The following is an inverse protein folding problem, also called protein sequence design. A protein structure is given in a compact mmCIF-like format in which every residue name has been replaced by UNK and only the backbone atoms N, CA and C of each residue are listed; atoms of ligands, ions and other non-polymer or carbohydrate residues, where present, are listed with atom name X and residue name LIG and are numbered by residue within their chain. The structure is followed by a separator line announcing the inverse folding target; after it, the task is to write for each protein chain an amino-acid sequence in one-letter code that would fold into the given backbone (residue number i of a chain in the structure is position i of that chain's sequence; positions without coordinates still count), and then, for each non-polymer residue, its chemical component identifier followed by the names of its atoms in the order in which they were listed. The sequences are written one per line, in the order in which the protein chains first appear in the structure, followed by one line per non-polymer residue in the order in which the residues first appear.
data_IF_733509370580
#
_entry.id   IF_733509370580
#
_cell.length_a   1.000
_cell.length_b   1.000
_cell.length_c   1.000
_cell.angle_alpha   90.00
_cell.angle_beta   90.00
_cell.angle_gamma   90.00
#
_symmetry.space_group_name_H-M   'P 1'
#
loop_
_entity.id
_entity.type
_entity.pdbx_description
1 polymer ?
2 polymer ?
#
# COMPACT_ATOMS: atom_id res chain seq x y z
N UNK A 1 -16.12 35.02 10.38
CA UNK A 1 -15.25 33.90 10.01
C UNK A 1 -14.49 33.36 11.21
N UNK A 2 -13.88 32.19 11.04
CA UNK A 2 -13.11 31.56 12.10
C UNK A 2 -11.97 30.76 11.46
N UNK A 3 -11.32 29.91 12.24
CA UNK A 3 -10.21 29.13 11.73
C UNK A 3 -10.72 27.99 10.85
N UNK A 4 -9.91 27.65 9.85
CA UNK A 4 -10.26 26.53 8.98
C UNK A 4 -9.86 25.21 9.62
N UNK A 5 -10.67 24.16 9.47
CA UNK A 5 -10.36 22.85 10.09
C UNK A 5 -9.27 22.09 9.34
N UNK A 6 -8.06 22.65 9.37
CA UNK A 6 -6.91 21.99 8.74
C UNK A 6 -6.33 20.91 9.64
N UNK A 7 -6.37 21.11 10.95
CA UNK A 7 -5.88 20.10 11.87
C UNK A 7 -6.71 18.84 11.89
N UNK A 8 -7.95 18.91 11.40
CA UNK A 8 -8.79 17.71 11.37
C UNK A 8 -8.40 16.77 10.24
N UNK A 9 -7.96 17.31 9.11
CA UNK A 9 -7.60 16.48 7.96
C UNK A 9 -6.13 16.09 8.01
N UNK A 10 -5.26 16.99 8.46
CA UNK A 10 -3.82 16.70 8.47
C UNK A 10 -3.40 15.84 9.64
N UNK A 11 -4.15 15.87 10.75
CA UNK A 11 -3.76 15.16 11.96
C UNK A 11 -4.75 14.07 12.35
N UNK A 12 -5.57 13.61 11.40
CA UNK A 12 -6.49 12.52 11.67
C UNK A 12 -5.72 11.26 12.02
N UNK A 13 -6.29 10.46 12.93
CA UNK A 13 -5.62 9.25 13.39
C UNK A 13 -5.51 8.22 12.26
N UNK A 14 -6.62 7.98 11.56
CA UNK A 14 -6.67 6.98 10.50
C UNK A 14 -7.04 7.67 9.19
N UNK A 15 -6.19 7.51 8.18
CA UNK A 15 -6.46 8.02 6.86
C UNK A 15 -7.23 6.98 6.04
N UNK A 16 -7.76 7.42 4.91
CA UNK A 16 -8.52 6.54 4.04
C UNK A 16 -7.60 5.78 3.09
N UNK A 17 -8.09 4.66 2.58
CA UNK A 17 -7.36 3.93 1.55
C UNK A 17 -7.44 4.69 0.23
N UNK A 18 -6.44 4.46 -0.63
CA UNK A 18 -6.35 5.22 -1.87
C UNK A 18 -7.53 4.91 -2.79
N UNK A 19 -8.03 3.67 -2.75
CA UNK A 19 -9.19 3.33 -3.57
C UNK A 19 -10.47 3.96 -3.03
N UNK A 20 -10.48 4.38 -1.78
CA UNK A 20 -11.65 4.97 -1.12
C UNK A 20 -11.26 6.27 -0.43
N UNK A 21 -10.62 7.16 -1.17
CA UNK A 21 -10.10 8.40 -0.60
C UNK A 21 -11.23 9.29 -0.11
N UNK A 22 -10.94 10.02 0.97
CA UNK A 22 -11.91 10.93 1.57
C UNK A 22 -11.74 12.33 1.01
N UNK A 23 -12.79 13.14 1.19
CA UNK A 23 -12.79 14.53 0.77
C UNK A 23 -13.41 15.39 1.86
N UNK A 24 -12.71 16.44 2.25
CA UNK A 24 -13.18 17.38 3.26
C UNK A 24 -13.46 18.72 2.60
N UNK A 25 -14.71 19.16 2.67
CA UNK A 25 -15.10 20.47 2.16
C UNK A 25 -14.85 21.53 3.23
N UNK A 26 -14.08 22.55 2.88
CA UNK A 26 -13.66 23.58 3.82
C UNK A 26 -14.22 24.91 3.33
N UNK A 27 -15.02 25.56 4.18
CA UNK A 27 -15.68 26.80 3.81
C UNK A 27 -15.89 27.67 5.04
N UNK A 28 -16.12 28.96 4.78
CA UNK A 28 -16.49 29.95 5.80
C UNK A 28 -15.47 30.00 6.93
N UNK A 29 -14.22 30.26 6.55
CA UNK A 29 -13.13 30.30 7.51
C UNK A 29 -11.92 30.94 6.86
N UNK A 30 -11.07 31.53 7.70
CA UNK A 30 -9.79 32.07 7.25
C UNK A 30 -8.74 30.98 7.35
N UNK A 31 -7.89 30.87 6.33
CA UNK A 31 -6.89 29.83 6.24
C UNK A 31 -5.51 30.44 6.14
N UNK A 32 -4.55 29.84 6.84
CA UNK A 32 -3.15 30.26 6.79
C UNK A 32 -2.35 29.13 6.14
N UNK A 33 -2.04 29.29 4.85
CA UNK A 33 -1.31 28.27 4.11
C UNK A 33 0.20 28.36 4.31
N UNK A 34 0.70 29.53 4.73
CA UNK A 34 2.14 29.69 4.89
C UNK A 34 2.69 28.79 5.99
N UNK A 35 1.91 28.54 7.04
CA UNK A 35 2.39 27.66 8.10
C UNK A 35 2.43 26.21 7.62
N UNK A 36 1.55 25.83 6.69
CA UNK A 36 1.61 24.49 6.13
C UNK A 36 2.81 24.33 5.21
N UNK A 37 3.08 25.33 4.38
CA UNK A 37 4.14 25.22 3.39
C UNK A 37 5.53 25.32 4.02
N UNK A 38 5.65 26.02 5.14
CA UNK A 38 6.95 26.29 5.75
C UNK A 38 7.21 25.44 7.00
N UNK A 39 6.48 24.35 7.17
CA UNK A 39 6.61 23.52 8.35
C UNK A 39 7.70 22.45 8.22
N UNK A 40 8.19 22.19 7.00
CA UNK A 40 9.28 21.25 6.73
C UNK A 40 8.92 19.80 7.06
N UNK A 41 7.80 19.58 7.73
CA UNK A 41 7.35 18.22 8.03
C UNK A 41 6.70 17.54 6.84
N UNK A 42 6.62 18.22 5.69
CA UNK A 42 6.09 17.64 4.46
C UNK A 42 7.23 17.50 3.46
N UNK A 43 7.54 16.25 3.09
CA UNK A 43 8.58 16.00 2.10
C UNK A 43 8.17 16.46 0.71
N UNK A 44 6.86 16.57 0.45
CA UNK A 44 6.36 17.01 -0.85
C UNK A 44 5.24 18.02 -0.62
N UNK A 45 5.44 19.24 -1.12
CA UNK A 45 4.42 20.30 -1.07
C UNK A 45 4.51 21.03 -2.42
N UNK A 46 3.92 20.41 -3.44
CA UNK A 46 4.03 20.88 -4.82
C UNK A 46 2.68 21.39 -5.29
N UNK A 47 2.62 22.66 -5.65
CA UNK A 47 1.40 23.27 -6.16
C UNK A 47 1.47 23.40 -7.68
N UNK A 48 0.32 23.25 -8.33
CA UNK A 48 0.22 23.30 -9.79
C UNK A 48 -0.70 24.45 -10.18
N UNK A 49 -0.15 25.42 -10.91
CA UNK A 49 -0.93 26.56 -11.34
C UNK A 49 -1.18 27.61 -10.29
N UNK A 50 -0.46 27.57 -9.17
CA UNK A 50 -0.59 28.58 -8.12
C UNK A 50 0.70 28.59 -7.32
N UNK A 51 1.03 29.77 -6.78
CA UNK A 51 2.24 29.89 -5.97
C UNK A 51 1.94 29.48 -4.53
N UNK A 52 2.73 28.58 -3.94
CA UNK A 52 2.53 28.26 -2.52
C UNK A 52 2.85 29.43 -1.61
N UNK A 53 3.81 30.28 -2.00
CA UNK A 53 4.20 31.41 -1.18
C UNK A 53 3.04 32.38 -0.98
N UNK A 54 2.59 33.02 -2.06
CA UNK A 54 1.48 33.97 -2.01
C UNK A 54 0.13 33.29 -2.16
N UNK A 55 -0.01 32.07 -1.63
CA UNK A 55 -1.31 31.39 -1.67
C UNK A 55 -2.30 32.03 -0.71
N UNK A 56 -1.80 32.69 0.35
CA UNK A 56 -2.68 33.30 1.33
C UNK A 56 -3.42 34.50 0.76
N UNK A 57 -2.84 35.17 -0.24
CA UNK A 57 -3.44 36.39 -0.77
C UNK A 57 -4.73 36.15 -1.56
N UNK A 58 -5.03 34.90 -1.91
CA UNK A 58 -6.17 34.59 -2.77
C UNK A 58 -7.36 34.13 -1.94
N UNK A 59 -8.55 34.35 -2.49
CA UNK A 59 -9.80 33.89 -1.91
C UNK A 59 -10.49 32.95 -2.89
N UNK A 60 -11.17 31.94 -2.36
CA UNK A 60 -11.82 30.94 -3.20
C UNK A 60 -13.21 30.63 -2.65
N UNK A 61 -14.06 30.10 -3.54
CA UNK A 61 -15.42 29.77 -3.16
C UNK A 61 -15.51 28.47 -2.37
N UNK A 62 -14.60 27.53 -2.63
CA UNK A 62 -14.54 26.27 -1.90
C UNK A 62 -13.14 25.70 -2.02
N UNK A 63 -12.73 24.99 -0.97
CA UNK A 63 -11.44 24.31 -0.94
C UNK A 63 -11.69 22.85 -0.56
N UNK A 64 -11.22 21.93 -1.40
CA UNK A 64 -11.38 20.50 -1.18
C UNK A 64 -10.06 19.90 -0.74
N UNK A 65 -10.11 19.06 0.29
CA UNK A 65 -8.93 18.37 0.81
C UNK A 65 -9.16 16.87 0.65
N UNK A 66 -8.41 16.25 -0.25
CA UNK A 66 -8.48 14.81 -0.49
C UNK A 66 -7.30 14.13 0.19
N UNK A 67 -7.58 13.21 1.11
CA UNK A 67 -6.56 12.55 1.90
C UNK A 67 -6.66 11.04 1.73
N UNK A 68 -5.50 10.39 1.67
CA UNK A 68 -5.41 8.94 1.57
C UNK A 68 -4.00 8.52 1.95
N UNK A 69 -3.66 7.25 1.71
CA UNK A 69 -2.34 6.71 2.02
C UNK A 69 -1.90 5.82 0.87
N UNK A 70 -0.73 6.12 0.32
CA UNK A 70 -0.09 5.27 -0.68
C UNK A 70 1.29 4.89 -0.16
N UNK A 71 2.11 4.29 -1.02
CA UNK A 71 3.47 3.93 -0.65
C UNK A 71 4.44 4.95 -1.21
N UNK A 72 5.72 4.79 -0.87
CA UNK A 72 6.70 5.80 -1.20
C UNK A 72 6.88 6.00 -2.70
N UNK A 73 7.01 4.88 -3.43
CA UNK A 73 7.26 4.97 -4.87
C UNK A 73 6.05 5.49 -5.65
N UNK A 74 4.86 5.54 -5.03
CA UNK A 74 3.65 5.94 -5.73
C UNK A 74 3.30 7.42 -5.53
N UNK A 75 4.08 8.15 -4.73
CA UNK A 75 3.79 9.57 -4.51
C UNK A 75 3.96 10.35 -5.81
N UNK A 76 4.94 9.98 -6.62
CA UNK A 76 5.17 10.68 -7.88
C UNK A 76 4.01 10.50 -8.86
N UNK A 77 3.08 9.58 -8.59
CA UNK A 77 1.91 9.42 -9.43
C UNK A 77 0.78 10.37 -9.07
N UNK A 78 0.85 11.03 -7.91
CA UNK A 78 -0.14 12.03 -7.53
C UNK A 78 0.26 13.35 -8.18
N UNK A 79 0.34 13.36 -9.50
CA UNK A 79 0.70 14.54 -10.28
C UNK A 79 -0.09 14.52 -11.57
N UNK A 80 -0.39 15.68 -12.15
CA UNK A 80 -1.16 15.69 -13.41
C UNK A 80 -0.39 15.01 -14.54
N UNK A 81 -1.15 14.38 -15.42
CA UNK A 81 -0.55 13.70 -16.56
C UNK A 81 0.32 12.53 -16.21
N UNK A 82 0.17 11.96 -15.02
CA UNK A 82 0.96 10.81 -14.59
C UNK A 82 0.17 9.52 -14.79
N UNK A 83 0.91 8.42 -14.91
CA UNK A 83 0.33 7.10 -15.12
C UNK A 83 0.86 6.12 -14.08
N UNK A 84 0.15 5.01 -13.94
CA UNK A 84 0.47 4.02 -12.93
C UNK A 84 -0.79 3.48 -12.27
N UNK A 85 -0.65 2.43 -11.46
CA UNK A 85 -1.83 1.78 -10.88
C UNK A 85 -2.62 2.75 -10.00
N UNK A 86 -1.94 3.68 -9.34
CA UNK A 86 -2.64 4.65 -8.50
C UNK A 86 -3.38 5.66 -9.37
N UNK A 87 -2.68 6.24 -10.33
CA UNK A 87 -3.29 7.28 -11.17
C UNK A 87 -4.36 6.68 -12.10
N UNK A 88 -4.20 5.43 -12.50
CA UNK A 88 -5.13 4.83 -13.44
C UNK A 88 -6.39 4.29 -12.75
N UNK A 89 -6.20 3.51 -11.68
CA UNK A 89 -7.29 2.76 -11.08
C UNK A 89 -7.75 3.30 -9.73
N UNK A 90 -7.02 4.23 -9.12
CA UNK A 90 -7.30 4.63 -7.75
C UNK A 90 -7.59 6.11 -7.60
N UNK A 91 -6.71 6.99 -8.08
CA UNK A 91 -6.88 8.42 -7.88
C UNK A 91 -6.20 9.15 -9.04
N UNK A 92 -7.01 9.78 -9.90
CA UNK A 92 -6.51 10.47 -11.09
C UNK A 92 -6.66 11.97 -10.90
N UNK A 93 -5.55 12.69 -11.06
CA UNK A 93 -5.55 14.15 -11.11
C UNK A 93 -5.73 14.61 -12.56
N UNK A 94 -6.51 15.66 -12.78
CA UNK A 94 -6.74 16.12 -14.16
C UNK A 94 -5.50 16.76 -14.77
N UNK A 95 -5.51 16.83 -16.10
CA UNK A 95 -4.36 17.38 -16.82
C UNK A 95 -4.19 18.87 -16.56
N UNK A 96 -5.29 19.61 -16.40
CA UNK A 96 -5.24 21.04 -16.09
C UNK A 96 -5.48 21.30 -14.60
N UNK A 97 -4.97 20.42 -13.74
CA UNK A 97 -5.22 20.52 -12.31
C UNK A 97 -4.69 21.83 -11.74
N UNK A 98 -5.42 22.38 -10.78
CA UNK A 98 -5.02 23.62 -10.11
C UNK A 98 -5.14 23.39 -8.60
N UNK A 99 -4.00 23.20 -7.94
CA UNK A 99 -3.97 22.94 -6.53
C UNK A 99 -2.60 22.48 -6.09
N UNK A 100 -2.55 21.93 -4.88
CA UNK A 100 -1.31 21.53 -4.25
C UNK A 100 -1.40 20.07 -3.80
N UNK A 101 -0.30 19.34 -3.98
CA UNK A 101 -0.19 17.96 -3.52
C UNK A 101 0.76 17.94 -2.32
N UNK A 102 0.32 17.32 -1.23
CA UNK A 102 1.06 17.29 0.03
C UNK A 102 1.22 15.85 0.47
N UNK A 103 2.46 15.43 0.72
CA UNK A 103 2.73 14.05 1.07
C UNK A 103 3.91 13.98 2.03
N UNK A 104 3.73 13.25 3.14
CA UNK A 104 4.77 13.06 4.13
C UNK A 104 4.79 11.61 4.58
N UNK A 105 5.96 11.18 5.05
CA UNK A 105 6.12 9.81 5.53
C UNK A 105 5.38 9.61 6.84
N UNK A 106 4.68 8.47 6.94
CA UNK A 106 3.89 8.12 8.12
C UNK A 106 4.13 6.67 8.50
N UNK A 107 5.40 6.25 8.53
CA UNK A 107 5.72 4.89 8.95
C UNK A 107 5.47 4.69 10.44
N UNK A 108 5.77 5.71 11.24
CA UNK A 108 5.55 5.62 12.68
C UNK A 108 4.07 5.65 13.06
N UNK A 109 3.18 5.91 12.11
CA UNK A 109 1.74 6.00 12.38
C UNK A 109 0.91 4.95 11.66
N UNK A 110 1.35 4.44 10.50
CA UNK A 110 0.50 3.63 9.64
C UNK A 110 1.06 2.23 9.41
N UNK A 111 2.02 1.77 10.22
CA UNK A 111 2.60 0.46 10.06
C UNK A 111 2.65 -0.26 11.40
N UNK A 112 2.22 -1.52 11.42
CA UNK A 112 2.28 -2.37 12.59
C UNK A 112 3.36 -3.42 12.41
N UNK A 113 3.90 -3.89 13.54
CA UNK A 113 4.71 -5.11 13.52
C UNK A 113 3.84 -6.26 13.02
N UNK A 114 4.37 -7.02 12.07
CA UNK A 114 3.57 -8.04 11.43
C UNK A 114 2.65 -7.55 10.35
N UNK A 115 2.62 -6.24 10.11
CA UNK A 115 1.86 -5.70 8.99
C UNK A 115 0.55 -5.03 9.36
N UNK A 116 0.34 -3.82 8.84
CA UNK A 116 -0.93 -3.13 8.94
C UNK A 116 -1.67 -3.30 7.62
N UNK A 117 -2.80 -3.99 7.66
CA UNK A 117 -3.52 -4.41 6.46
C UNK A 117 -4.79 -3.59 6.21
N UNK A 118 -4.91 -2.43 6.84
CA UNK A 118 -6.12 -1.62 6.67
C UNK A 118 -6.11 -0.86 5.35
N UNK A 119 -4.94 -0.46 4.86
CA UNK A 119 -4.85 0.35 3.65
C UNK A 119 -4.83 -0.55 2.42
N UNK A 120 -5.79 -0.34 1.53
CA UNK A 120 -5.98 -1.15 0.33
C UNK A 120 -5.69 -0.32 -0.92
N UNK A 121 -5.79 -0.98 -2.07
CA UNK A 121 -5.65 -0.33 -3.35
C UNK A 121 -6.30 -1.21 -4.42
N UNK A 122 -6.65 -0.58 -5.54
CA UNK A 122 -7.27 -1.29 -6.65
C UNK A 122 -6.22 -1.79 -7.62
N UNK A 123 -6.43 -3.00 -8.13
CA UNK A 123 -5.46 -3.69 -8.99
C UNK A 123 -5.92 -3.82 -10.43
N UNK A 124 -7.22 -3.84 -10.68
CA UNK A 124 -7.75 -4.02 -12.02
C UNK A 124 -8.94 -3.09 -12.24
N UNK A 125 -9.21 -2.79 -13.51
CA UNK A 125 -10.39 -2.01 -13.87
C UNK A 125 -10.60 -2.13 -15.37
N UNK A 126 -11.87 -2.10 -15.78
CA UNK A 126 -12.20 -2.22 -17.20
C UNK A 126 -11.74 -1.01 -18.01
N UNK A 127 -11.74 0.17 -17.39
CA UNK A 127 -11.34 1.40 -18.08
C UNK A 127 -10.85 2.41 -17.05
N UNK A 128 -9.85 3.19 -17.43
CA UNK A 128 -9.19 4.09 -16.49
C UNK A 128 -10.16 5.09 -15.87
N UNK A 129 -9.81 5.56 -14.67
CA UNK A 129 -10.64 6.52 -13.96
C UNK A 129 -10.57 7.88 -14.63
N UNK A 130 -11.72 8.56 -14.69
CA UNK A 130 -11.74 9.96 -15.05
C UNK A 130 -11.25 10.78 -13.86
N UNK A 131 -10.78 12.00 -14.12
CA UNK A 131 -10.31 12.86 -13.02
C UNK A 131 -11.31 12.94 -11.87
N UNK A 132 -10.80 12.74 -10.65
CA UNK A 132 -11.56 12.82 -9.40
C UNK A 132 -12.67 11.78 -9.31
N UNK A 133 -12.67 10.76 -10.17
CA UNK A 133 -13.60 9.67 -9.99
C UNK A 133 -13.19 8.83 -8.78
N UNK A 134 -14.08 7.95 -8.34
CA UNK A 134 -13.82 7.16 -7.15
C UNK A 134 -14.56 5.83 -7.29
N UNK A 135 -13.81 4.75 -7.51
CA UNK A 135 -14.38 3.42 -7.62
C UNK A 135 -14.41 2.75 -6.27
N UNK A 136 -15.51 2.03 -6.00
CA UNK A 136 -15.70 1.34 -4.73
C UNK A 136 -16.08 -0.11 -4.89
N UNK A 137 -16.70 -0.51 -6.01
CA UNK A 137 -17.15 -1.88 -6.22
C UNK A 137 -16.04 -2.88 -5.99
N UNK A 138 -16.39 -3.98 -5.33
CA UNK A 138 -15.48 -5.11 -5.11
C UNK A 138 -15.76 -6.26 -6.08
N UNK A 139 -16.20 -5.94 -7.28
CA UNK A 139 -16.60 -6.98 -8.24
C UNK A 139 -15.37 -7.73 -8.75
N UNK A 140 -15.52 -9.04 -8.91
CA UNK A 140 -14.42 -9.89 -9.35
C UNK A 140 -14.09 -9.55 -10.80
N UNK A 141 -12.85 -9.12 -11.04
CA UNK A 141 -12.46 -8.64 -12.36
C UNK A 141 -12.31 -9.80 -13.33
N UNK A 142 -12.85 -9.64 -14.53
CA UNK A 142 -12.80 -10.66 -15.57
C UNK A 142 -11.66 -10.31 -16.52
N UNK A 143 -10.51 -10.97 -16.34
CA UNK A 143 -9.34 -10.72 -17.15
C UNK A 143 -9.32 -11.54 -18.45
N UNK A 144 -10.19 -12.53 -18.58
CA UNK A 144 -10.22 -13.37 -19.76
C UNK A 144 -11.55 -13.32 -20.48
N UNK A 145 -11.75 -14.22 -21.43
CA UNK A 145 -13.00 -14.26 -22.19
C UNK A 145 -14.09 -15.03 -21.47
N UNK A 146 -13.75 -15.80 -20.45
CA UNK A 146 -14.75 -16.56 -19.70
C UNK A 146 -15.34 -15.71 -18.58
N UNK A 147 -16.65 -15.70 -18.41
CA UNK A 147 -17.27 -14.94 -17.31
C UNK A 147 -16.87 -15.52 -15.95
N UNK A 148 -17.14 -14.74 -14.90
CA UNK A 148 -16.69 -15.07 -13.56
C UNK A 148 -17.78 -15.60 -12.64
N UNK A 149 -19.03 -15.17 -12.82
CA UNK A 149 -20.15 -15.62 -12.00
C UNK A 149 -19.93 -15.30 -10.53
N UNK A 150 -19.29 -14.15 -10.25
CA UNK A 150 -19.06 -13.73 -8.88
C UNK A 150 -18.17 -14.66 -8.08
N UNK A 151 -17.30 -15.41 -8.75
CA UNK A 151 -16.42 -16.37 -8.09
C UNK A 151 -14.99 -16.14 -8.57
N UNK A 152 -14.06 -16.05 -7.63
CA UNK A 152 -12.66 -15.86 -7.98
C UNK A 152 -12.08 -17.15 -8.54
N UNK A 153 -11.21 -17.01 -9.55
CA UNK A 153 -10.58 -18.15 -10.17
C UNK A 153 -9.60 -17.78 -11.26
N UNK A 154 -9.52 -18.58 -12.32
CA UNK A 154 -8.68 -18.23 -13.46
C UNK A 154 -9.33 -17.08 -14.23
N UNK A 155 -8.51 -16.07 -14.55
CA UNK A 155 -8.89 -14.79 -15.15
C UNK A 155 -9.91 -14.02 -14.32
N UNK A 156 -10.26 -14.50 -13.13
CA UNK A 156 -11.20 -13.83 -12.25
C UNK A 156 -10.54 -13.60 -10.91
N UNK A 157 -10.25 -12.35 -10.58
CA UNK A 157 -9.48 -12.03 -9.38
C UNK A 157 -10.14 -10.92 -8.58
N UNK A 158 -10.00 -11.00 -7.27
CA UNK A 158 -10.46 -9.93 -6.38
C UNK A 158 -9.65 -8.67 -6.67
N UNK A 159 -10.29 -7.57 -7.05
CA UNK A 159 -9.56 -6.42 -7.57
C UNK A 159 -8.84 -5.59 -6.52
N UNK A 160 -9.00 -5.89 -5.23
CA UNK A 160 -8.41 -5.11 -4.17
C UNK A 160 -7.33 -5.90 -3.44
N UNK A 161 -6.23 -5.22 -3.13
CA UNK A 161 -5.14 -5.80 -2.36
C UNK A 161 -4.69 -4.80 -1.31
N UNK A 162 -4.04 -5.31 -0.28
CA UNK A 162 -3.58 -4.50 0.85
C UNK A 162 -2.08 -4.25 0.74
N UNK A 163 -1.66 -3.10 1.27
CA UNK A 163 -0.24 -2.76 1.28
C UNK A 163 0.53 -3.57 2.31
N UNK A 164 -0.09 -3.84 3.46
CA UNK A 164 0.57 -4.56 4.54
C UNK A 164 1.79 -3.85 5.05
N UNK A 165 1.62 -2.58 5.43
CA UNK A 165 2.75 -1.76 5.86
C UNK A 165 3.36 -2.31 7.14
N UNK A 166 4.63 -2.70 7.07
CA UNK A 166 5.40 -3.11 8.24
C UNK A 166 6.64 -2.24 8.35
N UNK A 167 7.10 -1.97 9.58
CA UNK A 167 8.10 -0.88 9.76
C UNK A 167 9.41 -1.08 9.01
N UNK A 168 9.92 -2.32 8.91
CA UNK A 168 11.22 -2.55 8.30
C UNK A 168 11.18 -2.60 6.77
N UNK A 169 10.08 -2.16 6.16
CA UNK A 169 10.03 -2.10 4.70
C UNK A 169 10.98 -1.04 4.17
N UNK A 170 11.42 -1.22 2.93
CA UNK A 170 12.14 -0.16 2.25
C UNK A 170 11.27 1.07 2.05
N UNK A 171 11.94 2.21 1.88
CA UNK A 171 11.22 3.49 1.80
C UNK A 171 10.22 3.48 0.64
N UNK A 172 10.54 2.80 -0.45
CA UNK A 172 9.62 2.65 -1.56
C UNK A 172 8.37 1.84 -1.26
N UNK A 173 8.28 1.26 -0.07
CA UNK A 173 7.11 0.48 0.33
C UNK A 173 6.57 0.91 1.70
N UNK A 174 7.06 2.01 2.25
CA UNK A 174 6.55 2.54 3.50
C UNK A 174 5.31 3.39 3.24
N UNK A 175 4.47 3.59 4.25
CA UNK A 175 3.26 4.40 4.04
C UNK A 175 3.57 5.89 3.96
N UNK A 176 2.84 6.57 3.08
CA UNK A 176 2.95 8.03 2.91
C UNK A 176 1.54 8.61 2.92
N UNK A 177 1.28 9.50 3.88
CA UNK A 177 -0.01 10.18 3.94
C UNK A 177 -0.02 11.35 2.96
N UNK A 178 -1.03 11.38 2.09
CA UNK A 178 -1.10 12.33 0.99
C UNK A 178 -2.36 13.18 1.16
N UNK A 179 -2.20 14.49 1.03
CA UNK A 179 -3.32 15.44 1.04
C UNK A 179 -3.26 16.26 -0.24
N UNK A 180 -4.35 16.28 -0.98
CA UNK A 180 -4.46 17.02 -2.22
C UNK A 180 -5.47 18.15 -2.01
N UNK A 181 -5.01 19.38 -2.17
CA UNK A 181 -5.85 20.57 -2.01
C UNK A 181 -6.33 21.03 -3.38
N UNK A 182 -7.64 21.27 -3.49
CA UNK A 182 -8.25 21.79 -4.70
C UNK A 182 -8.97 23.08 -4.38
N UNK A 183 -8.70 24.12 -5.17
CA UNK A 183 -9.30 25.43 -4.95
C UNK A 183 -10.36 25.67 -6.03
N UNK A 184 -11.51 26.18 -5.62
CA UNK A 184 -12.67 26.33 -6.48
C UNK A 184 -13.12 27.79 -6.51
N UNK A 185 -13.36 28.30 -7.72
CA UNK A 185 -13.85 29.65 -7.93
C UNK A 185 -15.21 29.57 -8.61
N UNK A 186 -16.23 30.18 -7.99
CA UNK A 186 -17.59 30.03 -8.46
C UNK A 186 -18.33 31.37 -8.34
N UNK A 187 -19.48 31.44 -8.99
CA UNK A 187 -20.39 32.58 -8.88
C UNK A 187 -21.03 32.53 -7.50
N UNK A 188 -20.24 32.88 -6.49
CA UNK A 188 -20.63 32.84 -5.10
C UNK A 188 -19.56 33.56 -4.28
N UNK A 189 -19.92 34.09 -3.10
CA UNK A 189 -18.93 34.82 -2.30
C UNK A 189 -17.77 33.91 -1.90
N UNK A 190 -16.55 34.38 -2.19
CA UNK A 190 -15.35 33.64 -1.80
C UNK A 190 -15.33 33.46 -0.30
N UNK A 191 -15.41 32.20 0.15
CA UNK A 191 -15.68 31.90 1.54
C UNK A 191 -14.42 31.56 2.35
N UNK A 192 -13.29 31.29 1.69
CA UNK A 192 -12.04 30.96 2.38
C UNK A 192 -10.95 31.89 1.85
N UNK A 193 -10.23 32.53 2.77
CA UNK A 193 -9.18 33.48 2.41
C UNK A 193 -7.99 33.28 3.32
N UNK A 194 -7.03 34.19 3.21
CA UNK A 194 -5.87 34.20 4.06
C UNK A 194 -6.03 35.16 5.23
N UNK A 195 -5.05 35.17 6.14
CA UNK A 195 -5.10 36.04 7.34
C UNK A 195 -4.96 37.51 6.98
N UNK B 1 -14.23 -20.89 4.18
CA UNK B 1 -13.91 -21.79 3.08
C UNK B 1 -12.66 -21.32 2.34
N UNK B 2 -11.75 -20.70 3.09
CA UNK B 2 -10.50 -20.20 2.53
C UNK B 2 -9.42 -20.29 3.60
N UNK B 3 -8.28 -20.86 3.25
CA UNK B 3 -7.21 -21.11 4.21
C UNK B 3 -5.91 -21.32 3.45
N UNK B 4 -4.81 -21.35 4.21
CA UNK B 4 -3.50 -21.61 3.64
C UNK B 4 -2.59 -22.13 4.74
N UNK B 5 -1.93 -23.26 4.48
CA UNK B 5 -1.06 -23.92 5.46
C UNK B 5 0.29 -24.15 4.81
N UNK B 6 1.36 -23.86 5.54
CA UNK B 6 2.72 -23.94 5.02
C UNK B 6 3.43 -25.19 5.51
N UNK B 7 4.32 -25.71 4.67
CA UNK B 7 5.12 -26.89 4.99
C UNK B 7 6.53 -26.67 4.47
N UNK B 8 7.37 -27.69 4.62
CA UNK B 8 8.74 -27.66 4.15
C UNK B 8 9.78 -27.37 5.21
N UNK B 9 9.36 -27.07 6.44
CA UNK B 9 10.30 -26.81 7.50
C UNK B 9 11.02 -28.05 7.97
N UNK B 10 11.85 -27.89 8.99
CA UNK B 10 12.59 -28.99 9.56
C UNK B 10 14.02 -28.66 9.95
N UNK B 11 14.88 -29.67 9.91
CA UNK B 11 16.27 -29.52 10.34
C UNK B 11 17.20 -29.45 9.12
N UNK B 12 18.26 -28.66 9.26
CA UNK B 12 19.28 -28.54 8.23
C UNK B 12 20.55 -28.01 8.90
N UNK B 13 21.67 -28.00 8.18
CA UNK B 13 22.96 -27.64 8.75
C UNK B 13 23.64 -26.57 7.90
N UNK B 14 24.45 -25.75 8.57
CA UNK B 14 25.34 -24.76 7.97
C UNK B 14 24.78 -24.12 6.71
N UNK B 15 25.53 -24.20 5.61
CA UNK B 15 25.08 -23.64 4.34
C UNK B 15 24.14 -24.56 3.60
N UNK B 16 23.11 -25.04 4.29
CA UNK B 16 22.17 -25.96 3.70
C UNK B 16 21.17 -25.32 2.77
N UNK B 17 19.98 -25.92 2.65
CA UNK B 17 18.94 -25.43 1.76
C UNK B 17 17.60 -25.96 2.24
N UNK B 18 16.55 -25.17 2.03
CA UNK B 18 15.21 -25.55 2.43
C UNK B 18 14.19 -24.96 1.48
N UNK B 19 13.12 -25.73 1.23
CA UNK B 19 12.05 -25.35 0.32
C UNK B 19 10.75 -25.29 1.11
N UNK B 20 10.33 -24.08 1.50
CA UNK B 20 9.03 -23.91 2.10
C UNK B 20 7.95 -23.84 1.02
N UNK B 21 6.72 -24.14 1.41
CA UNK B 21 5.58 -24.15 0.49
C UNK B 21 4.36 -23.64 1.22
N UNK B 22 3.87 -22.46 0.82
CA UNK B 22 2.64 -21.90 1.38
C UNK B 22 1.48 -22.34 0.49
N UNK B 23 0.86 -23.45 0.87
CA UNK B 23 -0.22 -24.04 0.07
C UNK B 23 -1.51 -23.28 0.34
N UNK B 24 -1.95 -22.50 -0.65
CA UNK B 24 -3.15 -21.68 -0.52
C UNK B 24 -4.37 -22.44 -1.03
N UNK B 25 -5.50 -22.24 -0.35
CA UNK B 25 -6.75 -22.92 -0.68
C UNK B 25 -7.90 -21.93 -0.66
N UNK B 26 -8.86 -22.14 -1.57
CA UNK B 26 -10.05 -21.32 -1.62
C UNK B 26 -9.92 -20.04 -2.42
N UNK B 27 -8.76 -19.78 -3.02
CA UNK B 27 -8.57 -18.56 -3.80
C UNK B 27 -7.35 -18.77 -4.70
N UNK B 28 -7.30 -18.10 -5.85
CA UNK B 28 -6.13 -18.26 -6.74
C UNK B 28 -5.01 -17.30 -6.41
N UNK B 29 -3.85 -17.83 -6.03
CA UNK B 29 -2.69 -16.98 -5.77
C UNK B 29 -2.05 -16.65 -7.12
N UNK B 30 -2.54 -15.59 -7.76
CA UNK B 30 -2.03 -15.14 -9.05
C UNK B 30 -1.67 -13.67 -8.98
N UNK B 31 -2.64 -12.83 -8.61
CA UNK B 31 -2.39 -11.42 -8.39
C UNK B 31 -2.58 -11.07 -6.92
N UNK B 32 -1.96 -11.86 -6.05
CA UNK B 32 -2.02 -11.66 -4.61
C UNK B 32 -0.62 -11.38 -4.08
N UNK B 33 -0.57 -10.71 -2.92
CA UNK B 33 0.69 -10.39 -2.27
C UNK B 33 0.86 -11.28 -1.05
N UNK B 34 1.89 -12.13 -1.09
CA UNK B 34 2.24 -12.99 0.03
C UNK B 34 3.38 -12.39 0.81
N UNK B 35 3.28 -12.43 2.13
CA UNK B 35 4.36 -12.04 3.03
C UNK B 35 4.94 -13.27 3.71
N UNK B 36 6.22 -13.21 4.03
CA UNK B 36 6.86 -14.22 4.85
C UNK B 36 7.41 -13.54 6.10
N UNK B 37 6.92 -13.96 7.26
CA UNK B 37 7.40 -13.50 8.55
C UNK B 37 8.04 -14.67 9.30
N UNK B 38 8.94 -14.34 10.22
CA UNK B 38 9.54 -15.35 11.08
C UNK B 38 9.56 -14.86 12.51
N UNK B 39 9.54 -15.82 13.44
CA UNK B 39 9.45 -15.52 14.87
C UNK B 39 10.40 -16.46 15.61
N UNK B 40 11.52 -15.91 16.08
CA UNK B 40 12.44 -16.70 16.89
C UNK B 40 12.06 -16.61 18.37
N UNK B 41 12.30 -17.68 19.15
CA UNK B 41 11.85 -17.72 20.55
C UNK B 41 12.15 -16.46 21.36
N UNK B 42 11.10 -15.70 21.69
CA UNK B 42 11.18 -14.57 22.57
C UNK B 42 11.30 -13.23 21.88
N UNK B 43 11.96 -13.17 20.73
CA UNK B 43 12.28 -11.90 20.09
C UNK B 43 11.08 -11.40 19.31
N UNK B 44 11.29 -10.36 18.50
CA UNK B 44 10.21 -9.71 17.77
C UNK B 44 9.93 -10.45 16.47
N UNK B 45 8.67 -10.40 16.05
CA UNK B 45 8.26 -10.98 14.78
C UNK B 45 8.88 -10.20 13.63
N UNK B 46 9.68 -10.87 12.81
CA UNK B 46 10.47 -10.22 11.77
C UNK B 46 9.91 -10.52 10.39
N UNK B 47 9.86 -9.49 9.54
CA UNK B 47 9.48 -9.68 8.14
C UNK B 47 10.65 -10.23 7.35
N UNK B 48 10.38 -11.27 6.56
CA UNK B 48 11.43 -11.99 5.84
C UNK B 48 11.40 -11.61 4.37
N UNK B 49 10.36 -12.03 3.66
CA UNK B 49 10.26 -11.82 2.22
C UNK B 49 8.85 -11.41 1.85
N UNK B 50 8.67 -11.06 0.58
CA UNK B 50 7.36 -10.65 0.08
C UNK B 50 7.37 -10.71 -1.44
N UNK B 51 6.26 -11.17 -2.00
CA UNK B 51 6.02 -11.12 -3.44
C UNK B 51 4.72 -10.35 -3.66
N UNK B 52 4.77 -9.39 -4.57
CA UNK B 52 3.69 -8.41 -4.72
C UNK B 52 2.70 -8.84 -5.80
N UNK B 53 1.50 -8.28 -5.72
CA UNK B 53 0.45 -8.60 -6.69
C UNK B 53 0.79 -8.08 -8.09
N UNK B 54 1.55 -6.99 -8.18
CA UNK B 54 1.98 -6.45 -9.46
C UNK B 54 3.39 -5.90 -9.31
N UNK B 55 3.96 -5.47 -10.45
CA UNK B 55 5.21 -4.76 -10.42
C UNK B 55 6.26 -5.28 -11.39
N UNK B 56 7.09 -4.36 -11.90
CA UNK B 56 8.26 -4.75 -12.66
C UNK B 56 9.23 -5.53 -11.78
N UNK B 57 9.39 -5.11 -10.54
CA UNK B 57 10.16 -5.82 -9.53
C UNK B 57 9.18 -6.27 -8.46
N UNK B 58 8.79 -7.54 -8.51
CA UNK B 58 7.78 -8.06 -7.59
C UNK B 58 8.37 -8.80 -6.40
N UNK B 59 9.67 -9.05 -6.37
CA UNK B 59 10.29 -9.72 -5.23
C UNK B 59 10.79 -8.70 -4.22
N UNK B 60 10.61 -9.01 -2.93
CA UNK B 60 11.05 -8.15 -1.85
C UNK B 60 11.65 -9.01 -0.75
N UNK B 61 12.79 -8.60 -0.22
CA UNK B 61 13.45 -9.34 0.84
C UNK B 61 14.01 -8.36 1.86
N UNK B 62 14.21 -8.87 3.08
CA UNK B 62 14.86 -8.09 4.12
C UNK B 62 16.38 -8.14 3.96
N UNK B 63 17.06 -7.18 4.60
CA UNK B 63 18.51 -7.11 4.50
C UNK B 63 19.18 -8.32 5.12
N UNK B 64 18.59 -8.88 6.16
CA UNK B 64 19.19 -10.04 6.83
C UNK B 64 19.13 -11.30 5.97
N UNK B 65 18.20 -11.36 5.02
CA UNK B 65 18.00 -12.56 4.21
C UNK B 65 18.21 -12.33 2.72
N UNK B 66 18.55 -11.10 2.32
CA UNK B 66 18.69 -10.82 0.90
C UNK B 66 19.89 -11.56 0.31
N UNK B 67 19.73 -11.98 -0.95
CA UNK B 67 20.73 -12.76 -1.64
C UNK B 67 20.65 -14.26 -1.38
N UNK B 68 20.19 -14.66 -0.20
CA UNK B 68 20.08 -16.07 0.15
C UNK B 68 18.68 -16.63 -0.05
N UNK B 69 17.66 -15.79 -0.10
CA UNK B 69 16.28 -16.22 -0.17
C UNK B 69 15.68 -15.89 -1.53
N UNK B 70 14.73 -16.72 -1.97
CA UNK B 70 14.04 -16.52 -3.23
C UNK B 70 12.60 -16.97 -3.06
N UNK B 71 11.65 -16.08 -3.38
CA UNK B 71 10.23 -16.35 -3.22
C UNK B 71 9.62 -16.55 -4.60
N UNK B 72 8.97 -17.70 -4.80
CA UNK B 72 8.40 -18.08 -6.08
C UNK B 72 6.88 -18.20 -5.97
N UNK B 73 6.24 -18.28 -7.13
CA UNK B 73 4.78 -18.40 -7.22
C UNK B 73 4.42 -19.51 -8.19
N UNK B 74 4.11 -20.69 -7.66
CA UNK B 74 3.65 -21.80 -8.47
C UNK B 74 2.16 -21.62 -8.75
N UNK B 75 1.80 -21.40 -10.02
CA UNK B 75 0.41 -21.24 -10.39
C UNK B 75 -0.29 -22.56 -10.66
N UNK B 76 0.43 -23.57 -11.16
CA UNK B 76 -0.18 -24.87 -11.40
C UNK B 76 -0.62 -25.52 -10.09
N UNK B 77 0.25 -25.48 -9.08
CA UNK B 77 -0.06 -26.02 -7.76
C UNK B 77 -0.76 -25.01 -6.87
N UNK B 78 -0.90 -23.75 -7.32
CA UNK B 78 -1.57 -22.71 -6.55
C UNK B 78 -0.93 -22.54 -5.18
N UNK B 79 0.40 -22.39 -5.16
CA UNK B 79 1.15 -22.25 -3.93
C UNK B 79 2.31 -21.30 -4.15
N UNK B 80 2.90 -20.86 -3.04
CA UNK B 80 4.03 -19.94 -3.03
C UNK B 80 5.19 -20.62 -2.32
N UNK B 81 6.36 -20.62 -2.96
CA UNK B 81 7.55 -21.26 -2.41
C UNK B 81 8.54 -20.21 -1.92
N UNK B 82 9.38 -20.63 -0.98
CA UNK B 82 10.44 -19.78 -0.43
C UNK B 82 11.72 -20.60 -0.39
N UNK B 83 12.70 -20.20 -1.20
CA UNK B 83 13.97 -20.92 -1.30
C UNK B 83 14.97 -20.28 -0.34
N UNK B 84 15.28 -20.98 0.75
CA UNK B 84 16.27 -20.53 1.72
C UNK B 84 17.57 -21.31 1.49
N UNK B 85 18.63 -20.59 1.11
CA UNK B 85 19.93 -21.19 0.83
C UNK B 85 20.99 -20.58 1.73
N UNK B 86 22.11 -21.29 1.84
CA UNK B 86 23.25 -20.93 2.69
C UNK B 86 22.76 -20.45 4.07
N UNK B 87 22.09 -21.35 4.76
CA UNK B 87 21.46 -21.01 6.04
C UNK B 87 22.53 -20.65 7.08
N UNK B 88 22.06 -20.09 8.20
CA UNK B 88 22.93 -19.73 9.30
C UNK B 88 22.14 -19.99 10.59
N UNK B 89 22.80 -20.44 11.66
CA UNK B 89 22.07 -20.72 12.90
C UNK B 89 21.45 -19.48 13.53
N UNK B 90 21.69 -18.29 12.98
CA UNK B 90 21.06 -17.08 13.49
C UNK B 90 19.66 -16.88 12.93
N UNK B 91 19.38 -17.43 11.74
CA UNK B 91 18.05 -17.31 11.16
C UNK B 91 17.30 -18.64 11.20
N UNK B 92 17.11 -19.17 12.40
CA UNK B 92 16.21 -20.29 12.64
C UNK B 92 15.05 -19.81 13.49
N UNK B 93 13.83 -20.13 13.08
CA UNK B 93 12.65 -19.59 13.74
C UNK B 93 11.42 -20.31 13.19
N UNK B 94 10.24 -19.80 13.56
CA UNK B 94 8.98 -20.26 12.98
C UNK B 94 8.61 -19.32 11.84
N UNK B 95 8.30 -19.89 10.68
CA UNK B 95 8.07 -19.10 9.47
C UNK B 95 6.59 -19.11 9.11
N UNK B 96 6.03 -17.92 8.87
CA UNK B 96 4.62 -17.74 8.56
C UNK B 96 4.47 -17.11 7.18
N UNK B 97 3.37 -17.43 6.51
CA UNK B 97 2.99 -16.77 5.27
C UNK B 97 1.60 -16.16 5.44
N UNK B 98 1.47 -14.88 5.11
CA UNK B 98 0.24 -14.12 5.29
C UNK B 98 -0.21 -13.58 3.95
N UNK B 99 -1.53 -13.58 3.71
CA UNK B 99 -2.12 -12.97 2.54
C UNK B 99 -3.31 -12.13 2.98
N UNK B 100 -3.73 -11.22 2.10
CA UNK B 100 -4.95 -10.44 2.28
C UNK B 100 -5.86 -10.67 1.10
N UNK B 101 -6.99 -11.32 1.34
CA UNK B 101 -8.06 -11.45 0.36
C UNK B 101 -9.37 -11.18 1.08
N UNK B 102 -9.75 -9.90 1.18
CA UNK B 102 -10.92 -9.50 1.94
C UNK B 102 -10.63 -9.34 3.42
N UNK B 103 -9.73 -10.16 3.95
CA UNK B 103 -9.33 -10.10 5.35
C UNK B 103 -7.98 -10.78 5.49
N UNK B 104 -7.34 -10.54 6.63
CA UNK B 104 -6.02 -11.11 6.90
C UNK B 104 -6.15 -12.61 7.17
N UNK B 105 -5.42 -13.42 6.40
CA UNK B 105 -5.43 -14.87 6.53
C UNK B 105 -4.05 -15.34 6.94
N UNK B 106 -3.97 -16.05 8.05
CA UNK B 106 -2.71 -16.46 8.66
C UNK B 106 -2.40 -17.92 8.37
N UNK B 107 -1.12 -18.23 8.28
CA UNK B 107 -0.68 -19.60 8.32
C UNK B 107 -0.36 -20.05 9.73
N UNK B 108 -0.44 -21.36 9.96
CA UNK B 108 -0.14 -21.87 11.29
C UNK B 108 1.34 -21.78 11.61
N UNK B 109 2.19 -21.77 10.60
CA UNK B 109 3.62 -21.67 10.78
C UNK B 109 4.32 -22.99 10.50
N UNK B 110 5.65 -22.89 10.43
CA UNK B 110 6.51 -24.06 10.26
C UNK B 110 7.82 -23.80 10.97
N UNK B 111 8.40 -24.86 11.53
CA UNK B 111 9.61 -24.76 12.32
C UNK B 111 10.83 -25.03 11.44
N UNK B 112 11.76 -24.08 11.41
CA UNK B 112 13.02 -24.23 10.72
C UNK B 112 14.14 -24.01 11.73
N UNK B 113 14.93 -25.06 11.97
CA UNK B 113 16.08 -25.00 12.87
C UNK B 113 17.31 -25.47 12.12
N UNK B 114 18.26 -24.57 11.89
CA UNK B 114 19.54 -24.91 11.27
C UNK B 114 20.58 -24.98 12.37
N UNK B 115 21.50 -25.94 12.26
CA UNK B 115 22.47 -26.20 13.31
C UNK B 115 23.87 -26.01 12.79
N UNK B 116 24.82 -26.08 13.72
CA UNK B 116 26.24 -25.99 13.39
C UNK B 116 27.03 -26.81 14.40
N UNK B 117 28.20 -27.24 13.99
CA UNK B 117 29.09 -28.02 14.82
C UNK B 117 29.38 -29.38 14.24
N UNK B 118 29.89 -30.26 15.09
CA UNK B 118 30.32 -31.58 14.70
C UNK B 118 29.48 -32.63 15.41
N UNK B 119 29.35 -33.80 14.76
CA UNK B 119 28.58 -34.90 15.32
C UNK B 119 29.05 -36.22 14.73
#
# INVERSE_FOLDING_TARGET
TNLCPFGEVFNATRFASVYAWNRKRISNCVADYSVLYNSASFSTFKCYGVSPTKLNDLCFTNVYADSFVIRGDEVRQIAPGQTGKIADYNYKLPDDFTGCVIAWNSNNLDSKVGGNYNYLYRLFRKSNLKPFERDISTEIYQAGSTPCNGVEGFNCYFPLQSYGFQPTNGVGYQPYRVVVLSFELLHAPATVCGP
QVQLVESGGGLVQAGGSLRLSCAASGFPVAYKTMWWYRQAPGKEREWVAAIESYGIKWTRYADSVKGRFTISRDNAKNTVYLQMNSLKPEDTAVYYCIVWVGAQYHGQGTQVTVSAGRA
#
